data_IF_644565160014
#
_entry.id   IF_644565160014
#
_cell.length_a   1.000
_cell.length_b   1.000
_cell.length_c   1.000
_cell.angle_alpha   90.00
_cell.angle_beta   90.00
_cell.angle_gamma   90.00
#
_symmetry.space_group_name_H-M   'P 1'
#
loop_
_entity.id
_entity.type
_entity.pdbx_description
1 polymer ?
#
# COMPACT_ATOMS: atom_id res chain seq x y z
N UNK A 1 -14.97 -2.08 6.18
CA UNK A 1 -14.88 -0.62 6.21
C UNK A 1 -16.30 -0.35 5.38
N UNK A 2 -16.70 0.93 6.14
CA UNK A 2 -18.22 1.47 5.77
C UNK A 2 -17.71 2.23 4.50
N UNK A 3 -19.04 2.17 3.95
CA UNK A 3 -19.13 3.33 2.69
C UNK A 3 -18.02 4.18 2.41
N UNK A 4 -18.52 5.35 3.54
CA UNK A 4 -17.80 6.60 3.36
C UNK A 4 -16.66 6.25 3.43
N UNK A 5 -15.53 5.23 3.88
CA UNK A 5 -14.45 5.05 4.45
C UNK A 5 -13.95 4.33 2.83
N UNK A 6 -14.58 3.45 1.72
CA UNK A 6 -14.71 3.03 0.72
C UNK A 6 -14.33 4.09 -0.38
N UNK A 7 -15.23 4.95 0.05
CA UNK A 7 -14.87 5.84 -1.18
C UNK A 7 -13.86 6.84 -1.17
N UNK A 8 -13.54 7.10 0.11
CA UNK A 8 -12.35 7.91 0.64
C UNK A 8 -11.14 6.95 0.08
N UNK A 9 -11.25 5.81 0.03
CA UNK A 9 -9.81 5.36 -0.48
C UNK A 9 -9.72 5.11 -2.16
N UNK A 10 -11.33 4.92 -2.66
CA UNK A 10 -11.08 4.95 -4.22
C UNK A 10 -10.31 6.63 -4.50
N UNK A 11 -10.93 7.13 -3.65
CA UNK A 11 -10.02 9.01 -4.35
C UNK A 11 -8.75 8.86 -4.26
N UNK A 12 -8.18 8.45 -3.79
CA UNK A 12 -6.50 7.92 -3.05
C UNK A 12 -5.78 7.43 -4.05
N UNK A 13 -6.69 6.13 -4.77
CA UNK A 13 -6.55 5.30 -5.85
C UNK A 13 -6.27 5.88 -7.05
N UNK A 14 -7.86 6.76 -7.36
CA UNK A 14 -7.45 7.74 -8.18
C UNK A 14 -6.38 8.68 -8.11
N UNK A 15 -5.98 9.06 -7.76
CA UNK A 15 -4.63 10.61 -7.02
C UNK A 15 -3.44 9.73 -6.98
N UNK A 16 -3.11 8.20 -6.85
CA UNK A 16 -2.00 7.52 -6.91
C UNK A 16 -1.65 6.95 -8.46
N UNK A 17 -2.95 6.91 -9.08
CA UNK A 17 -2.97 6.80 -11.26
C UNK A 17 -1.92 7.31 -12.01
N UNK A 18 -0.70 6.71 -12.25
CA UNK A 18 -0.17 7.87 -12.75
C UNK A 18 0.43 8.73 -12.07
N UNK A 19 0.47 8.85 -10.87
CA UNK A 19 1.19 9.48 -9.81
C UNK A 19 2.69 9.24 -9.40
N UNK A 20 3.70 9.82 -9.03
CA UNK A 20 5.01 9.31 -8.71
C UNK A 20 5.64 10.50 -7.28
N UNK A 21 6.53 10.05 -6.76
CA UNK A 21 7.26 10.29 -5.86
C UNK A 21 6.33 10.74 -4.33
N UNK A 22 5.67 9.43 -3.94
CA UNK A 22 4.86 9.10 -3.11
C UNK A 22 5.09 8.17 -2.14
N UNK A 23 4.78 7.49 -0.58
CA UNK A 23 4.98 6.57 0.51
C UNK A 23 3.49 5.98 0.36
N UNK A 24 3.43 4.40 1.07
CA UNK A 24 2.42 3.82 0.56
C UNK A 24 3.06 2.99 2.02
N UNK A 25 1.80 2.20 2.19
CA UNK A 25 2.01 1.25 3.11
C UNK A 25 2.54 1.12 4.81
N UNK A 26 1.99 2.29 4.80
CA UNK A 26 1.91 2.99 6.15
C UNK A 26 1.25 2.02 7.68
N UNK A 27 0.44 1.19 6.88
CA UNK A 27 -0.72 0.48 7.82
C UNK A 27 -0.57 -1.19 6.76
N UNK A 28 -0.09 -1.90 7.12
CA UNK A 28 -0.29 -3.48 6.56
C UNK A 28 -0.60 -4.47 7.49
N UNK A 29 -1.41 -3.73 8.39
CA UNK A 29 -1.75 -5.13 9.73
C UNK A 29 -2.51 -5.84 8.73
N UNK A 30 -3.26 -5.06 8.24
CA UNK A 30 -4.77 -5.82 7.64
C UNK A 30 -4.60 -6.87 6.50
N UNK A 31 -2.99 -6.93 5.85
CA UNK A 31 -2.26 -7.83 4.98
C UNK A 31 -1.93 -9.10 5.38
N UNK A 32 -2.19 -10.37 5.23
CA UNK A 32 -1.41 -11.47 5.42
C UNK A 32 -0.20 -11.24 5.41
N UNK A 33 0.13 -12.54 6.44
CA UNK A 33 1.71 -12.92 6.70
C UNK A 33 2.08 -13.51 4.89
N UNK A 34 3.43 -12.52 5.32
CA UNK A 34 3.80 -12.98 3.32
C UNK A 34 3.37 -12.62 2.38
N UNK A 35 2.55 -11.68 2.41
CA UNK A 35 1.98 -10.58 1.13
C UNK A 35 2.93 -9.73 0.62
N UNK A 36 2.94 -9.96 -0.50
CA UNK A 36 4.02 -8.46 -1.06
C UNK A 36 3.21 -7.40 -1.44
N UNK A 37 3.43 -5.71 -0.95
CA UNK A 37 2.45 -4.47 -0.78
C UNK A 37 3.62 -3.19 -1.22
N UNK A 38 3.56 -2.44 -1.76
CA UNK A 38 4.18 -1.54 -1.88
C UNK A 38 4.22 -0.50 -1.32
N UNK A 39 5.60 0.05 -1.32
CA UNK A 39 6.56 1.07 -0.47
C UNK A 39 6.15 2.51 -0.72
N UNK A 40 6.54 2.43 -2.08
CA UNK A 40 6.54 3.59 -2.64
C UNK A 40 7.17 4.10 -3.53
N UNK A 41 6.49 4.68 -4.70
CA UNK A 41 6.80 4.87 -6.21
C UNK A 41 7.88 6.33 -5.97
N UNK A 42 8.51 6.10 -6.68
CA UNK A 42 10.13 7.57 -6.27
C UNK A 42 9.64 8.04 -7.96
N UNK A 43 10.28 9.38 -7.73
CA UNK A 43 10.62 10.55 -8.89
C UNK A 43 10.65 10.29 -10.19
N UNK A 44 11.21 9.00 -10.76
CA UNK A 44 11.20 8.11 -12.06
C UNK A 44 10.71 7.14 -12.17
N UNK A 45 9.33 7.00 -11.36
CA UNK A 45 8.11 6.09 -11.47
C UNK A 45 8.63 4.39 -11.09
N UNK A 46 9.62 4.24 -10.23
CA UNK A 46 9.74 2.96 -10.07
C UNK A 46 9.35 2.50 -8.41
N UNK A 47 8.79 1.34 -9.16
CA UNK A 47 8.15 1.03 -7.83
C UNK A 47 8.56 -0.22 -6.77
N UNK A 48 8.47 0.08 -5.49
CA UNK A 48 9.04 -0.36 -4.71
C UNK A 48 8.25 -1.24 -3.54
N UNK A 49 8.83 -2.64 -3.46
CA UNK A 49 7.44 -2.99 -2.61
C UNK A 49 8.50 -3.98 -1.61
N UNK A 50 7.86 -4.50 -0.29
CA UNK A 50 8.51 -5.29 0.76
C UNK A 50 7.52 -6.48 0.90
N UNK A 51 7.70 -7.33 1.86
CA UNK A 51 7.12 -8.64 2.12
C UNK A 51 6.52 -8.64 3.75
N UNK A 52 5.49 -8.62 3.54
CA UNK A 52 5.11 -8.58 5.00
C UNK A 52 5.55 -9.70 5.77
N UNK A 53 6.67 -9.49 6.74
CA UNK A 53 6.81 -10.85 7.42
C UNK A 53 5.93 -11.64 7.76
N UNK A 54 6.29 -13.19 7.93
CA UNK A 54 4.93 -13.65 8.10
C UNK A 54 5.20 -13.66 10.15
N UNK A 55 4.30 -13.95 10.49
CA UNK A 55 4.16 -13.55 11.77
C UNK A 55 5.31 -14.70 12.39
N UNK A 56 6.53 -14.15 13.48
CA UNK A 56 7.22 -15.37 13.26
C UNK A 56 6.58 -16.29 14.45
N UNK A 57 6.46 -17.30 13.52
CA UNK A 57 6.20 -18.86 14.25
C UNK A 57 6.66 -18.86 15.28
N UNK A 58 5.96 -18.89 16.93
CA UNK A 58 6.91 -18.75 17.70
C UNK A 58 6.02 -20.05 18.80
#
# INVERSE_FOLDING_TARGET
LPPEKFVENTKIMEHHYGGKDFITGQDCNYLLPGTFYLTKVDSLYRRFYAKKDAAAST
#
